data_IF_300207888355
#
_entry.id   IF_300207888355
#
_cell.length_a   1.000
_cell.length_b   1.000
_cell.length_c   1.000
_cell.angle_alpha   90.00
_cell.angle_beta   90.00
_cell.angle_gamma   90.00
#
_symmetry.space_group_name_H-M   'P 1'
#
loop_
_entity.id
_entity.type
_entity.pdbx_description
1 polymer ?
#
# COMPACT_ATOMS: atom_id res chain seq x y z
N UNK A 1 -0.92 12.90 -13.22
CA UNK A 1 -1.00 12.00 -11.76
C UNK A 1 0.54 12.53 -11.32
N UNK A 2 0.47 13.12 -9.92
CA UNK A 2 1.77 13.83 -9.92
C UNK A 2 2.99 12.72 -9.95
N UNK A 3 4.43 12.95 -10.06
CA UNK A 3 5.37 11.50 -9.75
C UNK A 3 5.95 11.35 -8.33
N UNK A 4 5.08 12.18 -7.30
CA UNK A 4 5.44 11.70 -6.77
C UNK A 4 4.47 10.71 -5.52
N UNK A 5 2.98 11.02 -6.20
CA UNK A 5 2.21 9.73 -6.43
C UNK A 5 2.22 8.54 -7.01
N UNK A 6 2.75 8.31 -8.30
CA UNK A 6 3.56 7.23 -8.41
C UNK A 6 4.75 6.68 -7.63
N UNK A 7 5.40 7.47 -6.90
CA UNK A 7 6.65 7.38 -6.75
C UNK A 7 6.27 6.23 -4.76
N UNK A 8 5.19 6.80 -4.04
CA UNK A 8 4.83 6.50 -2.35
C UNK A 8 3.87 4.76 -3.17
N UNK A 9 3.60 4.90 -4.01
CA UNK A 9 2.05 3.78 -4.65
C UNK A 9 3.14 2.37 -4.83
N UNK A 10 4.50 3.13 -5.34
CA UNK A 10 5.53 2.03 -5.62
C UNK A 10 5.75 1.20 -4.29
N UNK A 11 6.45 1.70 -2.93
CA UNK A 11 6.48 1.07 -1.61
C UNK A 11 5.62 0.65 -0.92
N UNK A 12 4.35 0.82 -0.90
CA UNK A 12 2.94 0.29 -0.50
C UNK A 12 2.75 -1.39 -0.68
N UNK A 13 3.12 -1.39 -2.34
CA UNK A 13 2.84 -2.21 -2.91
C UNK A 13 2.40 -3.84 -2.69
N UNK A 14 2.06 -4.35 -1.80
CA UNK A 14 1.73 -5.82 -1.39
C UNK A 14 1.97 -7.34 -2.69
N UNK A 15 2.53 -8.19 -2.11
CA UNK A 15 3.16 -9.45 -2.78
C UNK A 15 1.61 -9.63 -3.80
N UNK A 16 0.95 -9.66 -3.59
CA UNK A 16 -0.74 -10.09 -3.92
C UNK A 16 -1.06 -9.17 -5.33
N UNK A 17 -0.56 -8.07 -5.13
CA UNK A 17 -1.10 -6.72 -5.84
C UNK A 17 0.04 -6.82 -7.23
N UNK A 18 1.49 -7.02 -7.17
CA UNK A 18 2.65 -7.49 -7.67
C UNK A 18 2.18 -8.65 -8.40
N UNK A 19 1.51 -9.96 -8.15
CA UNK A 19 1.42 -11.26 -8.72
C UNK A 19 0.02 -10.82 -9.37
N UNK A 20 -0.51 -9.78 -9.14
CA UNK A 20 -2.23 -9.47 -9.68
C UNK A 20 -1.37 -9.03 -11.15
N UNK A 21 -0.68 -8.07 -11.18
CA UNK A 21 -0.17 -7.37 -12.19
C UNK A 21 0.43 -8.55 -13.03
N UNK A 22 1.68 -8.77 -12.68
CA UNK A 22 2.63 -9.89 -13.50
C UNK A 22 1.46 -10.98 -14.51
N UNK A 23 0.20 -11.37 -13.55
CA UNK A 23 -1.15 -11.97 -14.04
C UNK A 23 -1.60 -11.55 -15.02
N UNK A 24 -1.94 -10.08 -15.05
CA UNK A 24 -2.29 -9.25 -15.93
C UNK A 24 -1.55 -8.95 -16.58
N UNK A 25 -0.40 -8.61 -17.23
CA UNK A 25 0.92 -8.08 -17.88
C UNK A 25 1.11 -9.61 -18.96
N UNK A 26 0.72 -10.63 -18.21
CA UNK A 26 0.78 -12.10 -18.96
C UNK A 26 -0.04 -12.48 -20.02
N UNK A 27 -1.40 -11.54 -19.71
CA UNK A 27 -2.05 -11.91 -20.53
C UNK A 27 -3.22 -12.90 -19.55
N UNK A 28 -4.37 -12.95 -19.63
CA UNK A 28 -5.34 -13.91 -19.01
C UNK A 28 -5.59 -14.65 -19.96
N UNK A 29 -4.39 -15.49 -20.32
CA UNK A 29 -4.83 -16.46 -21.41
C UNK A 29 -5.40 -18.04 -20.83
N UNK A 30 -5.54 -18.25 -19.28
CA UNK A 30 -6.41 -19.31 -18.70
C UNK A 30 -6.95 -19.08 -17.41
N UNK A 31 -7.34 -18.28 -16.89
CA UNK A 31 -8.35 -18.24 -15.80
C UNK A 31 -9.97 -19.44 -15.41
N UNK A 32 -9.93 -20.30 -14.78
CA UNK A 32 -10.59 -21.42 -15.32
C UNK A 32 -11.75 -20.61 -14.45
N UNK A 33 -12.99 -19.82 -14.74
CA UNK A 33 -13.76 -19.38 -14.50
C UNK A 33 -14.38 -20.71 -13.73
N UNK A 34 -14.84 -21.39 -12.64
CA UNK A 34 -15.20 -21.65 -11.42
C UNK A 34 -16.89 -21.51 -11.22
N UNK A 35 -17.34 -21.79 -12.24
CA UNK A 35 -19.13 -21.68 -12.36
C UNK A 35 -19.65 -22.27 -10.87
N UNK A 36 -19.21 -21.39 -9.82
CA UNK A 36 -19.47 -21.92 -8.24
C UNK A 36 -20.69 -20.90 -8.35
N UNK A 37 -21.94 -22.20 -7.94
CA UNK A 37 -23.15 -21.53 -7.31
C UNK A 37 -23.33 -21.04 -6.22
N UNK A 38 -23.25 -19.76 -6.99
CA UNK A 38 -23.40 -18.41 -5.86
C UNK A 38 -24.66 -18.39 -4.77
N UNK A 39 -23.89 -18.87 -3.78
CA UNK A 39 -24.87 -18.70 -2.47
C UNK A 39 -24.98 -17.28 -2.34
N UNK A 40 -25.77 -16.48 -2.79
CA UNK A 40 -26.32 -15.05 -2.46
C UNK A 40 -26.35 -14.62 -1.08
N UNK A 41 -26.50 -16.04 -0.37
CA UNK A 41 -26.23 -15.69 1.12
C UNK A 41 -24.87 -15.38 1.67
N UNK A 42 -24.05 -15.78 0.73
CA UNK A 42 -22.45 -15.84 1.12
C UNK A 42 -21.43 -14.70 0.33
N UNK A 43 -22.43 -14.15 -0.10
CA UNK A 43 -21.80 -12.72 -0.85
C UNK A 43 -21.54 -11.59 0.14
N UNK A 44 -19.94 -12.24 0.66
CA UNK A 44 -19.66 -11.59 1.91
C UNK A 44 -20.01 -9.94 1.98
N UNK A 45 -20.49 -9.59 3.09
CA UNK A 45 -21.12 -8.14 3.94
C UNK A 45 -19.78 -7.53 3.47
N UNK A 46 -18.49 -8.27 4.00
CA UNK A 46 -16.72 -7.79 3.83
C UNK A 46 -17.13 -6.96 2.07
N UNK A 47 -17.57 -7.17 1.32
CA UNK A 47 -17.88 -6.03 0.35
C UNK A 47 -18.35 -5.21 0.45
N UNK A 48 -19.59 -4.73 1.39
CA UNK A 48 -20.26 -3.96 1.59
C UNK A 48 -20.07 -2.88 2.74
N UNK A 49 -18.87 -3.62 3.80
CA UNK A 49 -18.38 -2.77 4.69
C UNK A 49 -16.64 -2.32 4.43
N UNK A 50 -16.31 -2.89 3.39
CA UNK A 50 -15.00 -2.86 3.10
C UNK A 50 -14.00 -3.92 4.01
N UNK A 51 -13.68 -5.14 3.16
CA UNK A 51 -12.81 -5.27 3.67
C UNK A 51 -11.56 -5.16 3.09
N UNK A 52 -10.72 -4.50 4.67
CA UNK A 52 -9.16 -3.87 4.57
C UNK A 52 -8.74 -4.92 3.88
N UNK A 53 -7.95 -5.07 2.86
CA UNK A 53 -6.84 -5.70 2.17
C UNK A 53 -6.44 -5.98 3.81
N UNK A 54 -5.66 -7.36 4.10
CA UNK A 54 -4.70 -7.16 4.93
C UNK A 54 -3.24 -6.79 4.93
N UNK A 55 -3.29 -5.32 5.36
CA UNK A 55 -2.45 -4.94 5.43
C UNK A 55 -0.92 -5.64 6.34
N UNK A 56 0.39 -5.53 5.97
CA UNK A 56 1.56 -6.28 6.60
C UNK A 56 1.64 -5.39 7.75
N UNK A 57 1.30 -6.36 8.99
CA UNK A 57 1.41 -6.08 10.31
C UNK A 57 3.00 -5.59 10.34
N UNK A 58 2.93 -4.55 11.30
CA UNK A 58 4.21 -3.55 11.24
C UNK A 58 5.33 -4.29 11.67
N UNK A 59 6.47 -4.90 11.40
CA UNK A 59 7.31 -5.51 11.86
C UNK A 59 8.16 -5.16 13.11
N UNK A 60 8.31 -4.17 12.87
CA UNK A 60 8.62 -3.25 13.95
C UNK A 60 7.54 -2.81 15.32
N UNK A 61 8.28 -2.80 16.58
CA UNK A 61 7.96 -2.53 17.50
C UNK A 61 7.69 -1.32 17.96
N UNK A 62 6.73 -1.62 18.98
CA UNK A 62 6.64 0.40 19.65
C UNK A 62 7.97 1.19 19.83
N UNK A 63 8.35 0.60 20.45
CA UNK A 63 10.17 1.06 20.90
C UNK A 63 11.03 1.33 19.33
N UNK A 64 10.97 0.35 18.50
CA UNK A 64 11.78 1.00 17.11
C UNK A 64 10.70 2.52 16.76
N UNK A 65 9.33 2.25 16.31
CA UNK A 65 9.17 3.76 15.81
C UNK A 65 8.78 4.97 16.28
N UNK A 66 9.45 4.92 18.18
CA UNK A 66 9.67 6.05 18.94
C UNK A 66 11.23 6.38 18.89
N UNK A 67 11.77 5.36 18.98
CA UNK A 67 13.53 5.93 18.67
C UNK A 67 13.40 6.35 17.15
N UNK A 68 13.12 5.97 15.82
CA UNK A 68 12.72 6.25 14.17
C UNK A 68 12.35 8.05 14.46
N UNK A 69 11.35 8.09 15.38
CA UNK A 69 10.48 9.64 15.57
C UNK A 69 11.68 10.70 15.97
N UNK A 70 11.77 10.33 17.01
CA UNK A 70 12.85 11.09 17.71
C UNK A 70 13.94 11.58 17.21
N UNK A 71 14.33 10.73 16.47
CA UNK A 71 15.62 10.71 15.43
C UNK A 71 15.01 11.83 14.36
N UNK A 72 13.95 11.46 13.96
CA UNK A 72 13.51 12.26 12.80
C UNK A 72 13.07 13.52 13.46
N UNK A 73 12.88 13.55 14.77
CA UNK A 73 12.21 14.97 15.16
C UNK A 73 13.61 15.56 15.58
N UNK A 74 15.07 15.14 15.91
CA UNK A 74 16.45 15.71 16.33
C UNK A 74 16.99 16.46 14.72
N UNK A 75 16.67 15.18 13.59
CA UNK A 75 17.27 15.93 12.28
C UNK A 75 16.48 16.85 11.32
N UNK A 76 14.99 17.13 11.74
CA UNK A 76 14.03 17.98 11.13
C UNK A 76 14.77 19.79 10.62
N UNK A 77 15.70 19.83 12.24
CA UNK A 77 15.96 21.19 11.81
C UNK A 77 17.31 21.53 11.23
N UNK A 78 17.65 20.28 11.25
CA UNK A 78 18.76 20.38 9.55
C UNK A 78 18.52 20.14 8.28
N UNK A 79 17.46 19.11 7.80
CA UNK A 79 16.82 19.18 6.71
C UNK A 79 15.27 20.68 6.45
N UNK A 80 15.36 21.19 7.08
CA UNK A 80 14.36 22.07 7.03
C UNK A 80 14.51 22.51 5.59
N UNK A 81 15.24 22.97 5.07
CA UNK A 81 15.46 23.97 4.01
C UNK A 81 15.01 22.85 2.68
N UNK A 82 15.56 21.51 2.77
CA UNK A 82 15.75 20.31 1.58
C UNK A 82 13.84 20.15 2.01
N UNK A 83 13.59 20.14 3.11
CA UNK A 83 12.00 19.38 3.19
C UNK A 83 11.10 21.03 2.30
N UNK A 84 11.15 22.18 2.89
CA UNK A 84 10.66 22.95 2.32
C UNK A 84 10.72 23.05 1.41
N UNK A 85 11.23 23.05 0.18
CA UNK A 85 11.71 22.62 -1.04
C UNK A 85 11.01 21.68 -2.20
N UNK A 86 11.14 20.35 -1.20
CA UNK A 86 10.55 19.37 -1.48
C UNK A 86 8.18 19.68 -1.43
N UNK A 87 8.21 20.13 -0.59
CA UNK A 87 6.70 19.89 -0.07
C UNK A 87 6.08 21.07 -0.88
N UNK A 88 6.42 22.29 -1.06
CA UNK A 88 6.09 23.50 -1.23
C UNK A 88 6.49 23.34 -3.06
N UNK A 89 5.31 23.46 -3.74
CA UNK A 89 5.47 23.40 -4.86
C UNK A 89 5.81 25.08 -5.45
N UNK A 90 7.07 25.67 -5.89
CA UNK A 90 7.28 26.97 -6.53
C UNK A 90 6.93 26.56 -8.28
#
# INVERSE_FOLDING_TARGET
MSLYQKKIGTYDKQQWEKTVEQHILGGFTHVPMRTAKLKTELIDVDLVRGSSFPKAKPKHGLSTVACLALQRLLFLPLYRKWWIQQTICN
#
